data_IF_225273856841
#
_entry.id   IF_225273856841
#
_cell.length_a   1.000
_cell.length_b   1.000
_cell.length_c   1.000
_cell.angle_alpha   90.00
_cell.angle_beta   90.00
_cell.angle_gamma   90.00
#
_symmetry.space_group_name_H-M   'P 1'
#
loop_
_entity.id
_entity.type
_entity.pdbx_description
1 polymer ?
#
# COMPACT_ATOMS: atom_id res chain seq x y z
N UNK A 1 12.96 12.98 9.62
CA UNK A 1 14.12 13.15 8.25
C UNK A 1 14.61 11.69 7.92
N UNK A 2 15.37 10.69 8.57
CA UNK A 2 15.76 9.52 8.61
C UNK A 2 14.79 8.70 8.13
N UNK A 3 13.67 8.56 8.66
CA UNK A 3 12.61 7.38 8.71
C UNK A 3 11.55 7.80 7.07
N UNK A 4 11.19 8.63 7.11
CA UNK A 4 10.68 9.18 5.98
C UNK A 4 11.59 8.64 4.22
N UNK A 5 12.74 8.95 4.54
CA UNK A 5 13.71 8.80 3.37
C UNK A 5 13.69 7.04 2.94
N UNK A 6 13.74 6.47 3.95
CA UNK A 6 13.38 5.03 4.40
C UNK A 6 12.30 4.82 3.87
N UNK A 7 11.32 5.24 3.99
CA UNK A 7 9.86 4.59 3.44
C UNK A 7 9.71 5.02 1.86
N UNK A 8 10.49 6.20 1.40
CA UNK A 8 10.54 6.47 -0.22
C UNK A 8 10.93 5.36 -0.60
N UNK A 9 12.63 5.47 -0.52
CA UNK A 9 13.60 4.49 -1.00
C UNK A 9 12.97 2.63 -1.28
N UNK A 10 11.98 2.64 -0.05
CA UNK A 10 11.49 0.85 0.19
C UNK A 10 10.06 1.10 -0.93
N UNK A 11 9.53 2.25 -0.67
CA UNK A 11 8.25 1.84 -1.99
C UNK A 11 8.53 2.11 -3.22
N UNK A 12 10.07 2.32 -3.49
CA UNK A 12 10.67 2.72 -4.84
C UNK A 12 11.04 1.30 -5.20
N UNK A 13 11.39 0.09 -4.30
CA UNK A 13 11.73 -0.59 -4.59
C UNK A 13 10.83 -1.51 -4.99
N UNK A 14 9.76 -1.39 -4.03
CA UNK A 14 8.73 -2.16 -4.16
C UNK A 14 8.05 -2.26 -5.22
N UNK A 15 7.56 -0.90 -6.37
CA UNK A 15 7.10 -0.72 -6.93
C UNK A 15 7.96 -0.95 -8.31
N UNK A 16 9.16 -1.25 -8.34
CA UNK A 16 9.93 -2.37 -9.25
C UNK A 16 9.55 -3.40 -9.00
N UNK A 17 9.58 -4.04 -8.04
CA UNK A 17 9.74 -5.62 -8.20
C UNK A 17 8.23 -6.09 -7.94
N UNK A 18 6.97 -5.02 -8.13
CA UNK A 18 5.88 -5.45 -8.12
C UNK A 18 4.67 -4.89 -9.11
N UNK A 19 5.54 -4.09 -9.73
CA UNK A 19 4.85 -3.26 -10.67
C UNK A 19 4.03 -2.22 -10.28
N UNK A 20 4.02 -1.50 -9.25
CA UNK A 20 2.94 -0.88 -8.41
C UNK A 20 3.24 0.70 -8.58
N UNK A 21 2.26 1.59 -8.11
CA UNK A 21 2.83 2.71 -8.25
C UNK A 21 2.32 3.59 -7.01
N UNK A 22 2.67 2.93 -5.76
CA UNK A 22 2.99 3.32 -4.21
C UNK A 22 4.09 4.74 -3.86
N UNK A 23 4.91 4.75 -4.88
CA UNK A 23 6.20 6.26 -4.60
C UNK A 23 5.05 6.86 -4.83
N UNK A 24 4.36 7.37 -5.74
CA UNK A 24 3.28 8.54 -6.11
C UNK A 24 2.06 8.71 -4.77
N UNK A 25 1.92 7.54 -4.24
CA UNK A 25 0.88 8.09 -3.38
C UNK A 25 1.19 8.58 -2.40
N UNK A 26 1.11 10.09 -1.63
CA UNK A 26 1.58 10.94 -0.72
C UNK A 26 0.66 10.46 0.15
N UNK A 27 -0.62 10.07 0.16
CA UNK A 27 -1.40 9.80 1.34
C UNK A 27 -1.28 8.58 1.92
N UNK A 28 -0.77 7.37 1.59
CA UNK A 28 0.00 6.46 2.01
C UNK A 28 1.02 6.35 2.26
N UNK A 29 1.99 7.28 1.92
CA UNK A 29 3.06 7.28 2.39
C UNK A 29 3.31 8.30 3.53
N UNK A 30 2.14 9.04 4.48
CA UNK A 30 2.04 9.61 4.82
C UNK A 30 1.05 8.81 6.70
N UNK A 31 0.24 8.21 5.71
CA UNK A 31 -0.07 6.89 6.74
C UNK A 31 0.67 6.30 7.36
N UNK A 32 1.44 5.58 6.53
CA UNK A 32 2.67 4.50 6.74
C UNK A 32 3.48 5.34 7.51
N UNK A 33 4.39 6.37 7.56
CA UNK A 33 5.01 7.38 8.96
C UNK A 33 3.75 6.98 9.95
N UNK A 34 2.89 7.76 10.12
CA UNK A 34 2.12 7.63 11.35
C UNK A 34 1.74 6.59 12.11
N UNK A 35 2.22 5.23 11.22
CA UNK A 35 1.67 4.04 11.80
C UNK A 35 3.19 3.27 11.93
N UNK A 36 3.74 3.25 11.20
CA UNK A 36 5.62 2.74 11.35
C UNK A 36 5.81 3.54 12.54
N UNK A 37 5.97 4.64 13.13
CA UNK A 37 6.54 5.36 14.15
C UNK A 37 6.03 4.59 15.55
N UNK A 38 4.89 4.65 15.72
CA UNK A 38 4.46 3.66 17.07
C UNK A 38 4.59 2.52 16.55
N UNK A 39 4.83 1.50 15.95
CA UNK A 39 5.51 0.16 15.54
C UNK A 39 6.27 0.07 15.95
N UNK A 40 7.20 0.57 15.43
CA UNK A 40 8.81 0.94 15.54
C UNK A 40 9.13 0.91 17.26
N UNK A 41 8.62 1.74 17.32
CA UNK A 41 8.52 1.78 19.21
C UNK A 41 7.60 0.99 20.13
N UNK A 42 6.81 0.07 19.95
CA UNK A 42 6.19 -1.17 20.17
C UNK A 42 6.82 -2.50 20.32
N UNK A 43 7.71 -2.39 18.96
CA UNK A 43 8.54 -3.25 18.84
C UNK A 43 10.24 -3.92 19.39
N UNK A 44 10.42 -1.99 19.68
CA UNK A 44 11.75 -1.70 20.70
C UNK A 44 11.43 -2.19 21.82
N UNK A 45 10.08 -2.47 22.68
CA UNK A 45 9.83 -2.25 23.87
C UNK A 45 9.01 -3.70 24.18
N UNK A 46 8.76 -4.64 22.82
CA UNK A 46 8.27 -6.04 22.83
C UNK A 46 6.84 -5.91 23.23
N UNK A 47 6.17 -4.66 23.16
CA UNK A 47 4.39 -5.04 23.21
C UNK A 47 3.95 -5.75 21.46
N UNK A 48 3.59 -6.91 22.01
CA UNK A 48 2.71 -7.53 21.18
C UNK A 48 1.15 -7.30 21.17
N UNK A 49 0.55 -7.29 20.11
CA UNK A 49 -0.89 -6.75 20.13
C UNK A 49 -1.44 -7.86 18.99
N UNK A 50 -2.21 -8.76 19.88
CA UNK A 50 -3.04 -10.01 19.31
C UNK A 50 -3.78 -9.33 18.13
N UNK A 51 -3.77 -9.59 17.13
CA UNK A 51 -4.87 -9.37 16.16
C UNK A 51 -5.80 -9.86 15.35
N UNK A 52 -7.08 -10.41 15.91
CA UNK A 52 -8.32 -10.95 15.49
C UNK A 52 -9.01 -10.57 14.23
N UNK A 53 -8.51 -10.04 13.21
CA UNK A 53 -8.76 -9.29 11.79
C UNK A 53 -7.84 -9.62 10.62
N UNK A 54 -7.10 -10.95 10.73
CA UNK A 54 -5.95 -11.41 9.96
C UNK A 54 -5.93 -12.38 8.78
N UNK A 55 -6.81 -13.29 9.71
CA UNK A 55 -7.48 -14.53 8.72
C UNK A 55 -8.23 -14.40 7.46
N UNK A 56 -8.92 -13.54 7.80
CA UNK A 56 -9.93 -13.00 6.39
C UNK A 56 -8.88 -12.00 5.70
N UNK A 57 -8.00 -11.67 5.72
CA UNK A 57 -6.73 -10.72 4.85
C UNK A 57 -6.47 -11.62 4.76
N UNK A 58 -5.72 -12.33 4.66
CA UNK A 58 -4.57 -13.79 4.13
C UNK A 58 -5.49 -14.24 2.83
N UNK A 59 -6.43 -14.61 2.86
CA UNK A 59 -6.82 -15.65 1.43
C UNK A 59 -7.39 -14.65 0.51
N UNK A 60 -8.04 -12.98 0.83
CA UNK A 60 -8.39 -12.22 -0.53
C UNK A 60 -7.24 -11.24 -0.90
N UNK A 61 -6.07 -11.40 -0.48
CA UNK A 61 -4.80 -10.45 -0.58
C UNK A 61 -3.46 -11.06 -0.75
N UNK A 62 -3.26 -12.19 -0.70
CA UNK A 62 -2.09 -13.07 -0.81
C UNK A 62 -0.98 -11.80 -1.35
N UNK A 63 -1.17 -11.40 -2.26
CA UNK A 63 -0.05 -10.70 -2.55
C UNK A 63 0.50 -9.45 -2.09
N UNK A 64 -0.65 -8.92 -1.46
CA UNK A 64 -0.48 -7.67 -0.36
C UNK A 64 0.30 -7.90 0.84
N UNK A 65 0.36 -8.97 0.91
CA UNK A 65 0.73 -9.45 2.86
C UNK A 65 2.73 -9.66 1.79
N UNK A 66 2.79 -10.37 0.20
CA UNK A 66 4.59 -10.42 0.19
C UNK A 66 4.67 -8.91 -0.14
N UNK A 67 4.31 -8.30 -0.44
CA UNK A 67 4.30 -6.92 -0.64
C UNK A 67 4.85 -6.00 0.76
N UNK A 68 3.45 -6.19 1.75
CA UNK A 68 4.11 -5.77 2.99
C UNK A 68 5.60 -6.48 3.96
N UNK A 69 5.81 -8.01 3.77
CA UNK A 69 6.94 -8.58 4.05
C UNK A 69 8.14 -7.69 3.70
N UNK A 70 8.19 -7.83 1.97
CA UNK A 70 9.00 -7.07 1.38
C UNK A 70 9.46 -5.55 1.96
N UNK A 71 8.59 -4.55 2.05
CA UNK A 71 8.17 -3.24 2.85
C UNK A 71 8.91 -3.80 4.24
N UNK A 72 8.44 -4.44 5.07
CA UNK A 72 9.34 -4.59 6.26
C UNK A 72 10.34 -4.80 6.47
N UNK A 73 10.87 -5.84 5.47
CA UNK A 73 12.59 -6.06 5.38
C UNK A 73 13.24 -5.00 4.89
N UNK A 74 12.83 -4.15 3.96
CA UNK A 74 13.27 -3.19 3.61
C UNK A 74 14.01 -1.91 4.82
N UNK A 75 12.87 -2.04 5.39
CA UNK A 75 13.34 -0.90 6.61
C UNK A 75 13.86 -1.53 8.09
N UNK A 76 13.95 -2.93 7.75
CA UNK A 76 14.80 -3.67 8.84
C UNK A 76 16.48 -3.27 8.93
N UNK A 77 17.01 -2.69 7.78
CA UNK A 77 18.70 -2.78 8.04
C UNK A 77 19.23 -2.18 9.17
N UNK A 78 19.55 -3.28 10.21
CA UNK A 78 20.38 -3.57 11.04
C UNK A 78 19.68 -2.77 12.37
N UNK A 79 18.61 -3.42 12.38
CA UNK A 79 17.55 -3.27 13.81
C UNK A 79 17.39 -4.97 13.85
N UNK A 80 17.41 -5.16 15.39
CA UNK A 80 17.05 -6.27 16.17
C UNK A 80 15.31 -6.96 16.35
N UNK A 81 15.07 -6.26 15.78
CA UNK A 81 13.41 -6.53 15.88
C UNK A 81 12.48 -7.77 15.45
N UNK A 82 11.95 -8.54 15.77
CA UNK A 82 11.13 -9.97 15.44
C UNK A 82 9.55 -8.90 15.06
N UNK A 83 9.11 -8.78 13.49
CA UNK A 83 8.04 -8.69 13.15
C UNK A 83 7.03 -9.85 13.62
N UNK A 84 5.77 -9.47 13.97
CA UNK A 84 4.66 -10.42 13.98
C UNK A 84 4.10 -10.23 12.78
N UNK A 85 3.33 -11.81 12.95
CA UNK A 85 2.58 -11.72 11.78
C UNK A 85 1.40 -10.59 11.52
N UNK A 86 0.71 -9.87 13.21
CA UNK A 86 0.28 -9.38 13.56
C UNK A 86 -0.12 -7.86 12.70
N UNK A 87 1.33 -7.43 12.94
CA UNK A 87 1.71 -6.31 12.18
C UNK A 87 2.23 -6.22 10.74
N UNK A 88 2.53 -7.00 10.49
CA UNK A 88 2.48 -6.87 8.51
C UNK A 88 0.84 -7.34 7.97
N UNK A 89 0.10 -7.91 8.86
CA UNK A 89 -1.32 -7.29 8.47
C UNK A 89 -1.81 -5.73 8.62
N UNK A 90 -1.60 -4.99 9.60
CA UNK A 90 -1.87 -4.10 9.83
C UNK A 90 -1.02 -3.23 8.51
N UNK A 91 0.17 -3.30 8.52
CA UNK A 91 1.07 -2.59 6.92
C UNK A 91 0.26 -3.21 5.87
N UNK A 92 -0.39 -4.58 5.63
CA UNK A 92 -1.10 -4.86 4.26
C UNK A 92 -2.40 -4.03 4.12
N UNK A 93 -3.15 -3.51 5.30
CA UNK A 93 -4.47 -2.79 4.73
C UNK A 93 -4.25 -1.74 4.20
N UNK A 94 -2.90 -0.77 4.27
CA UNK A 94 -2.37 0.22 3.66
C UNK A 94 -2.23 0.71 2.58
N UNK A 95 -1.66 -1.01 2.06
CA UNK A 95 -0.86 -1.17 0.17
C UNK A 95 -2.88 -1.93 0.10
N UNK A 96 -3.40 -2.84 0.55
CA UNK A 96 -4.55 -2.80 -0.20
C UNK A 96 -5.84 -1.59 -0.48
N UNK A 97 -5.53 -0.77 0.44
CA UNK A 97 -6.04 0.71 0.43
C UNK A 97 -5.82 1.43 -1.04
N UNK A 98 -4.59 1.34 -0.80
CA UNK A 98 -3.56 1.87 -2.05
C UNK A 98 -4.36 1.40 -3.30
N UNK A 99 -4.00 0.31 -3.30
CA UNK A 99 -4.30 -0.56 -4.41
C UNK A 99 -6.03 -0.50 -5.24
N UNK A 100 -6.56 -0.86 -3.74
CA UNK A 100 -8.41 -0.35 -4.39
C UNK A 100 -8.34 1.14 -5.14
N UNK A 101 -7.76 2.42 -4.54
CA UNK A 101 -7.72 3.26 -5.11
C UNK A 101 -7.07 3.81 -6.32
N UNK A 102 -6.04 3.02 -6.94
CA UNK A 102 -5.39 3.00 -8.04
C UNK A 102 -6.82 2.21 -9.09
N UNK A 103 -7.01 1.29 -8.45
CA UNK A 103 -8.14 0.11 -9.36
C UNK A 103 -9.41 0.79 -9.57
N UNK A 104 -9.90 2.04 -8.79
CA UNK A 104 -11.20 2.67 -8.68
C UNK A 104 -10.82 4.05 -9.24
N UNK A 105 -9.45 4.55 -9.54
CA UNK A 105 -9.06 5.62 -10.46
C UNK A 105 -9.09 5.11 -11.74
N UNK A 106 -8.23 4.02 -12.16
CA UNK A 106 -8.52 3.41 -13.64
C UNK A 106 -9.59 3.10 -13.89
N UNK A 107 -10.65 2.40 -13.16
CA UNK A 107 -12.18 2.47 -13.77
C UNK A 107 -12.68 3.93 -14.00
N UNK A 108 -12.36 4.84 -13.62
CA UNK A 108 -13.03 6.05 -13.51
C UNK A 108 -12.31 6.51 -14.94
N UNK A 109 -10.97 6.42 -15.27
CA UNK A 109 -10.26 7.02 -16.09
C UNK A 109 -10.68 5.98 -17.13
N UNK A 110 -11.03 4.98 -17.12
CA UNK A 110 -11.25 3.81 -18.00
C UNK A 110 -13.26 3.97 -18.79
N UNK A 111 -13.88 4.22 -17.80
CA UNK A 111 -15.06 5.62 -17.93
C UNK A 111 -14.85 7.09 -18.66
N UNK A 112 -14.38 7.50 -18.13
CA UNK A 112 -13.94 8.83 -18.74
C UNK A 112 -13.65 8.77 -20.35
N UNK A 113 -12.49 7.86 -20.46
CA UNK A 113 -12.30 8.12 -21.62
C UNK A 113 -13.08 7.02 -22.99
N UNK A 114 -13.85 5.91 -22.05
CA UNK A 114 -14.89 5.33 -22.81
C UNK A 114 -16.07 6.09 -23.81
N UNK A 115 -16.20 7.22 -22.65
CA UNK A 115 -17.12 7.99 -22.82
C UNK A 115 -16.57 9.59 -24.17
N UNK A 116 -15.19 9.17 -24.54
CA UNK A 116 -15.18 9.84 -25.82
C UNK A 116 -14.92 9.42 -27.08
N UNK A 117 -15.44 8.03 -26.81
CA UNK A 117 -15.12 7.18 -28.03
C UNK A 117 -16.95 6.97 -28.73
N UNK A 118 -17.91 6.95 -27.36
CA UNK A 118 -19.39 6.48 -27.71
C UNK A 118 -20.34 8.46 -28.52
N UNK A 119 -19.50 9.31 -27.75
CA UNK A 119 -20.10 10.99 -28.65
C UNK A 119 -19.72 11.63 -29.74
N UNK A 120 -19.26 10.59 -30.90
CA UNK A 120 -19.38 10.90 -32.28
C UNK A 120 -20.68 10.13 -32.80
N UNK A 121 -21.58 9.99 -32.91
CA UNK A 121 -22.79 9.76 -33.81
C UNK A 121 -24.30 10.51 -33.94
N UNK A 122 -24.51 10.90 -34.70
CA UNK A 122 -25.89 11.52 -35.05
C UNK A 122 -26.28 12.63 -34.06
N UNK A 123 -27.07 14.07 -34.11
CA UNK A 123 -28.10 14.03 -35.39
C UNK A 123 -27.76 15.54 -36.22
N UNK A 124 -28.70 16.03 -37.20
CA UNK A 124 -28.56 15.96 -38.55
C UNK A 124 -28.47 17.61 -38.90
N UNK A 125 -28.37 18.09 -39.56
CA UNK A 125 -28.56 19.33 -40.41
C UNK A 125 -29.63 19.31 -40.75
N UNK A 126 -30.32 20.08 -40.34
CA UNK A 126 -31.74 20.91 -40.73
C UNK A 126 -32.02 22.50 -40.29
#
# INVERSE_FOLDING_TARGET
MRLQAKINDAMTAIDQQYGTAFQPDEELQNALLLHIYPLMLRLHYNLQLDNPIIEDLYTRYANVFNISISFVQYLQDNEDFIITKDEIGYVAMYFAASLEKERNQKFRMYKKSVFCVQVVRVLPIS
#
